data_IF_144378729651
#
_entry.id   IF_144378729651
#
_cell.length_a   1.000
_cell.length_b   1.000
_cell.length_c   1.000
_cell.angle_alpha   90.00
_cell.angle_beta   90.00
_cell.angle_gamma   90.00
#
_symmetry.space_group_name_H-M   'P 1'
#
loop_
_entity.id
_entity.type
_entity.pdbx_description
1 polymer ?
#
# COMPACT_ATOMS: atom_id res chain seq x y z
N UNK A 1 15.22 -23.81 -14.70
CA UNK A 1 15.08 -22.19 -14.76
C UNK A 1 15.34 -22.07 -13.19
N UNK A 2 16.15 -21.00 -13.23
CA UNK A 2 16.71 -21.05 -11.80
C UNK A 2 17.10 -19.65 -11.81
N UNK A 3 16.65 -18.51 -12.52
CA UNK A 3 17.04 -17.19 -12.63
C UNK A 3 15.63 -16.24 -12.00
N UNK A 4 16.08 -15.06 -10.78
CA UNK A 4 15.18 -14.55 -10.34
C UNK A 4 13.57 -13.95 -11.10
N UNK A 5 12.62 -14.01 -10.69
CA UNK A 5 11.68 -13.50 -11.71
C UNK A 5 11.73 -12.10 -11.63
N UNK A 6 11.66 -11.70 -12.97
CA UNK A 6 11.72 -9.80 -13.04
C UNK A 6 10.19 -9.53 -12.46
N UNK A 7 10.11 -8.11 -12.42
CA UNK A 7 8.81 -7.66 -11.88
C UNK A 7 7.85 -7.58 -12.85
N UNK A 8 8.29 -7.52 -13.95
CA UNK A 8 7.21 -7.47 -15.19
C UNK A 8 6.37 -9.26 -14.68
N UNK A 9 7.06 -10.32 -14.80
CA UNK A 9 6.99 -11.41 -14.67
C UNK A 9 5.88 -12.03 -13.65
N UNK A 10 6.44 -10.92 -12.31
CA UNK A 10 5.75 -11.01 -11.21
C UNK A 10 4.21 -10.31 -10.97
N UNK A 11 4.30 -9.07 -11.79
CA UNK A 11 3.00 -8.35 -12.02
C UNK A 11 1.84 -8.76 -12.73
N UNK A 12 2.48 -9.80 -13.30
CA UNK A 12 1.45 -10.89 -14.24
C UNK A 12 0.74 -11.89 -13.15
N UNK A 13 2.06 -12.55 -12.67
CA UNK A 13 1.38 -13.51 -12.26
C UNK A 13 0.53 -13.24 -10.61
N UNK A 14 0.65 -11.89 -10.09
CA UNK A 14 -0.25 -11.62 -8.99
C UNK A 14 -1.55 -10.43 -9.11
N UNK A 15 -1.54 -9.93 -10.70
CA UNK A 15 -2.04 -9.00 -11.02
C UNK A 15 -2.44 -7.90 -10.64
N UNK A 16 -1.10 -7.04 -10.59
CA UNK A 16 -0.83 -5.59 -9.83
C UNK A 16 0.18 -5.34 -11.29
N UNK A 17 0.08 -3.72 -10.96
CA UNK A 17 1.59 -3.66 -11.90
C UNK A 17 2.74 -3.68 -12.02
N UNK A 18 3.98 -3.45 -12.76
CA UNK A 18 4.86 -3.47 -13.29
C UNK A 18 5.85 -2.71 -11.68
N UNK A 19 5.36 -1.28 -11.90
CA UNK A 19 5.27 -0.36 -10.92
C UNK A 19 5.61 -0.81 -9.32
N UNK A 20 4.10 -0.93 -9.38
CA UNK A 20 3.61 -1.48 -7.81
C UNK A 20 4.56 -2.54 -7.20
N UNK A 21 5.29 -3.72 -8.19
CA UNK A 21 6.05 -4.67 -7.83
C UNK A 21 7.34 -3.60 -7.54
N UNK A 22 7.86 -3.45 -8.03
CA UNK A 22 8.89 -2.49 -7.98
C UNK A 22 8.84 -1.48 -6.34
N UNK A 23 7.84 -0.60 -6.68
CA UNK A 23 7.51 0.14 -5.17
C UNK A 23 8.18 -0.73 -4.28
N UNK A 24 7.10 -1.96 -3.71
CA UNK A 24 7.01 -2.87 -2.93
C UNK A 24 7.18 -3.85 -2.98
N UNK A 25 8.52 -4.76 -3.60
CA UNK A 25 9.47 -5.69 -3.53
C UNK A 25 10.59 -5.32 -2.51
N UNK A 26 11.44 -6.43 -1.69
CA UNK A 26 12.03 -5.87 -0.83
C UNK A 26 12.97 -7.01 -1.33
N UNK A 27 12.77 -7.88 -1.21
CA UNK A 27 14.02 -9.45 -0.98
C UNK A 27 13.10 -10.81 -1.99
N UNK A 28 13.81 -11.48 -2.60
CA UNK A 28 13.19 -12.63 -3.17
C UNK A 28 14.89 -13.77 -2.80
N UNK A 29 13.91 -14.66 -2.68
CA UNK A 29 14.53 -16.24 -2.19
C UNK A 29 14.56 -17.13 -2.90
N UNK A 30 15.48 -17.99 -3.40
CA UNK A 30 14.97 -19.13 -4.25
C UNK A 30 14.92 -20.67 -3.03
N UNK A 31 14.00 -21.29 -2.93
CA UNK A 31 14.00 -22.33 -2.02
C UNK A 31 14.16 -23.22 -2.59
N UNK A 32 14.90 -24.37 -1.25
CA UNK A 32 14.95 -25.58 -2.06
C UNK A 32 14.20 -26.20 -3.02
N UNK A 33 13.14 -26.42 -3.45
CA UNK A 33 12.05 -27.24 -4.24
C UNK A 33 12.10 -26.09 -5.74
N UNK A 34 13.21 -25.17 -6.17
CA UNK A 34 13.14 -24.40 -7.02
C UNK A 34 11.70 -23.75 -7.21
N UNK A 35 11.21 -23.20 -5.85
CA UNK A 35 10.60 -21.96 -6.28
C UNK A 35 10.98 -20.36 -5.64
N UNK A 36 10.60 -19.71 -5.84
CA UNK A 36 10.82 -18.68 -5.61
C UNK A 36 9.75 -17.92 -4.29
N UNK A 37 10.28 -17.51 -2.82
CA UNK A 37 9.30 -16.60 -2.09
C UNK A 37 10.16 -15.01 -2.62
N UNK A 38 9.01 -13.85 -2.99
CA UNK A 38 8.99 -12.97 -3.39
C UNK A 38 8.42 -11.92 -1.87
N UNK A 39 9.35 -11.43 -0.86
CA UNK A 39 9.22 -10.37 -0.21
C UNK A 39 8.64 -9.07 -0.48
N UNK A 40 7.36 -8.64 -0.67
CA UNK A 40 6.62 -7.32 -0.67
C UNK A 40 6.71 -6.60 0.58
N UNK A 41 6.95 -5.68 0.92
CA UNK A 41 6.86 -4.58 2.30
C UNK A 41 6.34 -3.02 1.98
N UNK A 42 5.52 -2.57 2.73
CA UNK A 42 5.24 -1.16 2.69
C UNK A 42 6.33 -0.48 3.77
N UNK A 43 7.24 0.19 3.02
CA UNK A 43 7.97 0.86 4.12
C UNK A 43 7.69 2.29 4.99
N UNK A 44 6.74 2.25 5.86
CA UNK A 44 6.30 3.30 6.75
C UNK A 44 7.38 4.10 6.64
N UNK A 45 7.35 5.95 6.27
CA UNK A 45 8.51 6.76 6.66
C UNK A 45 8.98 7.04 8.20
N UNK A 46 10.02 7.41 8.59
CA UNK A 46 10.25 7.37 9.92
C UNK A 46 9.24 8.07 10.70
N UNK A 47 9.09 9.18 10.50
CA UNK A 47 8.40 10.88 10.93
C UNK A 47 7.27 9.97 11.23
N UNK A 48 6.52 8.91 10.70
CA UNK A 48 5.00 8.16 10.61
C UNK A 48 5.16 7.35 11.93
N UNK A 49 6.20 6.43 11.36
CA UNK A 49 6.94 5.23 12.89
C UNK A 49 7.16 6.38 13.96
N UNK A 50 6.91 6.87 14.50
CA UNK A 50 7.47 7.33 15.51
C UNK A 50 5.66 7.73 16.27
N UNK A 51 4.76 8.13 15.63
CA UNK A 51 3.37 8.70 16.34
C UNK A 51 2.56 7.43 15.95
N UNK A 52 2.87 6.23 14.97
CA UNK A 52 1.71 5.54 14.90
C UNK A 52 2.06 4.24 14.56
N UNK A 53 1.32 3.27 14.36
CA UNK A 53 1.42 1.82 15.09
C UNK A 53 0.21 0.99 13.71
N UNK A 54 0.92 1.19 12.73
CA UNK A 54 0.46 0.48 11.81
C UNK A 54 -1.15 0.59 10.90
N UNK A 55 -1.70 1.69 11.49
CA UNK A 55 -2.84 2.02 10.34
C UNK A 55 -2.86 3.80 10.07
N UNK A 56 -3.49 3.89 9.37
CA UNK A 56 -3.67 5.54 8.97
C UNK A 56 -4.54 5.89 8.07
N UNK A 57 -5.46 6.12 8.99
CA UNK A 57 -7.19 7.48 8.05
C UNK A 57 -6.43 8.54 8.25
N UNK A 58 -6.62 8.89 6.90
CA UNK A 58 -6.27 10.56 6.50
C UNK A 58 -7.84 11.10 6.50
N UNK A 59 -8.55 11.46 7.46
CA UNK A 59 -9.66 12.16 7.25
C UNK A 59 -9.69 13.81 7.22
N UNK A 60 -9.47 14.10 5.65
CA UNK A 60 -9.13 15.82 5.45
C UNK A 60 -10.63 16.17 5.59
N UNK A 61 -10.68 17.11 6.27
CA UNK A 61 -12.11 18.09 6.10
C UNK A 61 -11.66 19.08 4.50
N UNK A 62 -12.87 19.58 4.03
CA UNK A 62 -12.61 20.11 3.46
C UNK A 62 -13.15 21.57 3.32
N UNK A 63 -12.07 22.38 3.55
CA UNK A 63 -12.28 24.39 3.76
C UNK A 63 -13.51 24.20 3.18
N UNK A 64 -14.24 24.53 4.39
CA UNK A 64 -15.97 25.20 4.04
C UNK A 64 -15.67 26.68 3.09
N UNK A 65 -16.64 26.15 1.55
CA UNK A 65 -16.30 27.85 1.17
C UNK A 65 -17.39 28.52 1.87
N UNK A 66 -17.47 29.81 2.53
CA UNK A 66 -17.89 30.34 2.94
C UNK A 66 -19.22 30.71 2.50
N UNK A 67 -20.08 29.91 3.01
CA UNK A 67 -21.86 29.87 2.33
C UNK A 67 -21.73 28.19 2.49
N UNK A 68 -21.43 26.90 2.84
CA UNK A 68 -21.89 25.98 3.40
C UNK A 68 -22.66 25.81 3.94
N UNK A 69 -23.92 25.90 4.18
CA UNK A 69 -24.93 25.63 5.15
C UNK A 69 -25.51 24.58 5.47
N UNK A 70 -25.37 23.54 4.96
CA UNK A 70 -25.64 21.95 5.25
C UNK A 70 -25.08 21.22 6.58
N UNK A 71 -25.91 22.06 7.22
CA UNK A 71 -25.71 21.59 9.09
C UNK A 71 -26.51 19.88 8.91
N UNK A 72 -25.65 19.54 9.29
CA UNK A 72 -25.41 17.85 9.68
C UNK A 72 -27.04 17.83 10.74
N UNK A 73 -28.37 17.57 10.32
CA UNK A 73 -29.16 17.20 10.80
C UNK A 73 -29.08 16.17 11.80
N UNK A 74 -28.30 16.07 12.73
CA UNK A 74 -28.78 15.37 14.01
C UNK A 74 -29.91 15.07 13.79
N UNK A 75 -31.00 14.57 13.22
CA UNK A 75 -32.36 14.23 13.25
C UNK A 75 -32.14 12.43 14.24
N UNK A 76 -32.12 12.70 15.21
CA UNK A 76 -32.69 11.26 16.18
C UNK A 76 -33.91 11.15 15.84
N UNK A 77 -34.54 9.79 15.46
CA UNK A 77 -35.72 8.92 16.07
C UNK A 77 -35.06 7.41 16.06
#
# INVERSE_FOLDING_TARGET
>A
MTEEPSDCVIAVCIGISEQQVTQYRRESFLLGDGSWLVHFAFIMPKELRHQLTGSFTLLLKASRVPGDIRQVDELES
#
